data_IF_943718903676
#
_entry.id   IF_943718903676
#
_cell.length_a   1.000
_cell.length_b   1.000
_cell.length_c   1.000
_cell.angle_alpha   90.00
_cell.angle_beta   90.00
_cell.angle_gamma   90.00
#
_symmetry.space_group_name_H-M   'P 1'
#
loop_
_entity.id
_entity.type
_entity.pdbx_description
1 polymer ?
#
# COMPACT_ATOMS: atom_id res chain seq x y z
N UNK A 1 0.73 -3.03 -7.07
CA UNK A 1 0.63 -3.17 -6.09
C UNK A 1 1.66 -2.14 -4.92
N UNK A 2 0.99 -1.53 -3.88
CA UNK A 2 1.41 -0.82 -3.50
C UNK A 2 1.60 -1.56 -2.13
N UNK A 3 2.86 -1.40 -1.34
CA UNK A 3 3.29 -2.19 0.03
C UNK A 3 3.79 -1.06 1.19
N UNK A 4 3.67 -1.65 2.36
CA UNK A 4 4.47 -0.58 3.16
C UNK A 4 5.56 -1.46 4.31
N UNK A 5 6.46 -0.58 4.00
CA UNK A 5 7.89 -1.67 4.60
C UNK A 5 7.98 -1.32 5.73
N UNK A 6 8.59 -1.98 6.67
CA UNK A 6 9.38 -1.72 7.95
C UNK A 6 10.26 -2.25 8.22
N UNK A 7 11.89 -2.84 8.77
CA UNK A 7 12.40 -3.10 9.31
C UNK A 7 12.35 -4.12 9.99
N UNK A 8 12.35 -5.44 10.68
CA UNK A 8 12.73 -6.18 11.52
C UNK A 8 12.37 -5.72 12.96
N UNK A 9 13.37 -5.00 12.74
CA UNK A 9 14.02 -4.35 14.41
C UNK A 9 13.04 -3.49 14.57
N UNK A 10 12.59 -2.36 13.50
CA UNK A 10 11.20 -1.77 13.78
C UNK A 10 10.00 -2.09 14.31
N UNK A 11 9.48 -3.16 13.70
CA UNK A 11 8.76 -3.78 14.24
C UNK A 11 8.28 -4.55 15.65
N UNK A 12 9.61 -5.16 15.98
CA UNK A 12 9.83 -5.81 17.29
C UNK A 12 9.85 -4.66 18.30
N UNK A 13 10.26 -3.47 18.08
CA UNK A 13 10.28 -2.49 19.04
C UNK A 13 9.13 -1.41 19.16
N UNK A 14 8.46 -1.56 17.69
CA UNK A 14 7.35 -0.39 17.82
C UNK A 14 5.99 -0.93 17.40
N UNK A 15 5.75 -2.17 17.74
CA UNK A 15 4.57 -2.55 17.26
C UNK A 15 3.23 -1.86 17.06
N UNK A 16 2.98 -1.08 18.39
CA UNK A 16 2.16 0.09 18.40
C UNK A 16 2.15 0.68 17.10
N UNK A 17 3.24 1.40 16.52
CA UNK A 17 3.63 2.12 15.87
C UNK A 17 3.26 1.74 14.06
N UNK A 18 3.40 0.64 13.82
CA UNK A 18 3.44 -0.40 12.79
C UNK A 18 1.50 -0.79 12.85
N UNK A 19 0.83 -1.16 13.80
CA UNK A 19 -0.20 -1.04 14.00
C UNK A 19 -1.58 0.42 13.49
N UNK A 20 -0.95 1.58 14.27
CA UNK A 20 -1.38 2.68 14.14
C UNK A 20 -0.88 2.93 12.44
N UNK A 21 -0.39 3.27 12.26
CA UNK A 21 0.21 3.74 10.53
C UNK A 21 -0.69 2.48 9.67
N UNK A 22 -0.90 1.43 9.77
CA UNK A 22 -2.06 0.54 9.14
C UNK A 22 -3.35 0.68 9.47
N UNK A 23 -3.86 0.97 10.35
CA UNK A 23 -4.71 1.62 10.37
C UNK A 23 -5.43 2.56 9.88
N UNK A 24 -4.16 3.97 10.28
CA UNK A 24 -4.71 5.04 9.48
C UNK A 24 -4.41 4.80 7.58
N UNK A 25 -3.62 4.09 7.14
CA UNK A 25 -3.50 3.67 5.80
C UNK A 25 -5.17 3.51 5.66
N UNK A 26 -5.25 2.26 5.84
CA UNK A 26 -6.72 1.30 5.85
C UNK A 26 -7.68 2.70 5.87
N UNK A 27 -8.09 3.01 7.12
CA UNK A 27 -9.07 4.66 6.59
C UNK A 27 -8.68 5.38 5.96
N UNK A 28 -7.92 5.64 5.42
CA UNK A 28 -7.42 6.44 4.18
C UNK A 28 -8.04 6.21 3.04
N UNK A 29 -7.66 4.88 2.49
CA UNK A 29 -7.83 3.93 1.48
C UNK A 29 -9.38 3.54 1.74
N UNK A 30 -10.19 4.00 2.70
CA UNK A 30 -11.72 3.97 2.80
C UNK A 30 -12.39 5.45 2.67
N UNK A 31 -11.68 6.33 3.06
CA UNK A 31 -12.05 7.53 2.89
C UNK A 31 -11.65 8.22 1.65
N UNK A 32 -11.20 7.03 0.42
CA UNK A 32 -10.53 7.62 -0.51
C UNK A 32 -12.08 6.87 -1.21
N UNK A 33 -12.62 5.95 -0.89
CA UNK A 33 -13.27 5.28 -1.64
C UNK A 33 -14.83 5.92 -1.47
N UNK A 34 -15.24 6.42 -0.41
CA UNK A 34 -16.58 6.71 0.15
C UNK A 34 -16.50 8.76 -0.29
N UNK A 35 -15.47 9.46 -0.76
CA UNK A 35 -15.57 10.45 -0.76
C UNK A 35 -14.50 11.30 -1.50
N UNK A 36 -14.96 11.15 -2.87
CA UNK A 36 -14.40 11.58 -4.15
C UNK A 36 -13.98 13.03 -4.02
N UNK A 37 -14.89 13.78 -3.50
CA UNK A 37 -14.70 15.65 -3.64
C UNK A 37 -12.89 15.53 -2.52
N UNK A 38 -13.31 15.42 -1.26
CA UNK A 38 -11.58 15.19 -0.70
C UNK A 38 -11.12 14.49 -1.37
N UNK A 39 -10.98 13.29 -1.91
CA UNK A 39 -9.59 12.73 -2.70
C UNK A 39 -9.59 13.85 -3.94
N UNK A 40 -10.32 14.11 -4.76
CA UNK A 40 -9.63 15.12 -5.92
C UNK A 40 -8.98 16.39 -5.14
N UNK A 41 -9.87 17.07 -4.16
CA UNK A 41 -8.76 18.43 -3.42
C UNK A 41 -7.33 17.52 -2.83
N UNK A 42 -7.15 16.91 -2.36
CA UNK A 42 -5.88 16.17 -2.24
C UNK A 42 -4.99 15.79 -3.45
N UNK A 43 -5.57 14.77 -4.45
CA UNK A 43 -4.80 14.75 -5.50
C UNK A 43 -4.32 16.39 -6.23
N UNK A 44 -5.50 17.18 -6.22
CA UNK A 44 -4.94 18.51 -7.08
C UNK A 44 -3.73 19.00 -5.83
N UNK A 45 -3.46 19.32 -4.50
CA UNK A 45 -2.53 19.51 -3.85
C UNK A 45 -1.08 18.92 -4.37
N UNK A 46 -1.41 17.42 -4.62
CA UNK A 46 0.07 16.84 -4.52
C UNK A 46 0.41 16.59 -6.51
N UNK A 47 -0.44 16.88 -7.11
CA UNK A 47 0.21 16.85 -8.68
C UNK A 47 0.11 18.48 -8.90
N UNK A 48 -0.49 19.28 -8.48
CA UNK A 48 -0.10 20.97 -8.66
C UNK A 48 -0.82 20.91 -9.56
N UNK A 49 -2.26 20.52 -10.29
CA UNK A 49 -2.48 20.57 -11.07
C UNK A 49 -4.39 20.93 -10.73
N UNK A 50 -5.04 21.79 -11.26
CA UNK A 50 -6.73 22.24 -10.95
C UNK A 50 -7.32 21.63 -12.63
N UNK A 51 -7.06 21.01 -13.45
CA UNK A 51 -7.57 19.96 -14.21
C UNK A 51 -8.76 19.12 -13.82
N UNK A 52 -10.09 19.51 -14.08
CA UNK A 52 -11.03 18.89 -13.73
C UNK A 52 -10.83 17.59 -14.22
N UNK A 53 -10.74 17.31 -16.06
CA UNK A 53 -10.89 16.57 -16.24
C UNK A 53 -9.40 15.07 -16.36
N UNK A 54 -8.48 15.93 -15.92
CA UNK A 54 -7.32 15.10 -15.49
C UNK A 54 -7.67 14.61 -14.10
N UNK A 55 -8.12 15.06 -12.69
CA UNK A 55 -8.22 14.81 -11.55
C UNK A 55 -9.63 13.65 -11.70
N UNK A 56 -10.63 14.16 -12.57
CA UNK A 56 -11.59 12.93 -12.31
C UNK A 56 -10.65 11.53 -13.06
N UNK A 57 -10.21 11.94 -14.00
CA UNK A 57 -9.58 10.67 -14.54
C UNK A 57 -8.47 9.72 -13.52
N UNK A 58 -7.46 10.25 -13.02
CA UNK A 58 -6.94 10.18 -12.48
C UNK A 58 -7.37 9.61 -11.06
N UNK A 59 -8.61 10.31 -10.54
CA UNK A 59 -9.04 9.26 -9.10
C UNK A 59 -9.65 7.97 -9.62
N UNK A 60 -10.22 8.11 -11.31
CA UNK A 60 -10.30 6.80 -11.48
C UNK A 60 -9.76 5.63 -11.77
N UNK A 61 -8.36 5.56 -11.97
CA UNK A 61 -7.04 5.22 -11.89
C UNK A 61 -6.63 4.80 -10.69
N UNK A 62 -6.63 5.66 -9.61
CA UNK A 62 -6.25 5.49 -8.10
C UNK A 62 -6.97 4.75 -7.43
N UNK A 63 -8.47 4.96 -7.69
CA UNK A 63 -9.16 3.50 -7.16
C UNK A 63 -9.59 2.54 -7.80
N UNK A 64 -9.69 2.39 -9.36
CA UNK A 64 -9.57 1.10 -9.63
C UNK A 64 -7.76 0.37 -9.05
N UNK A 65 -7.09 0.83 -8.92
CA UNK A 65 -6.05 0.22 -8.87
C UNK A 65 -5.29 0.11 -7.18
N UNK A 66 -6.19 0.34 -6.42
CA UNK A 66 -5.52 0.90 -4.89
C UNK A 66 -6.60 -0.85 -4.03
N UNK A 67 -5.97 -1.07 -3.72
CA UNK A 67 -6.05 -2.21 -3.25
C UNK A 67 -7.20 -2.14 -1.47
N UNK A 68 -8.47 -2.29 -1.40
CA UNK A 68 -9.15 -1.71 0.07
C UNK A 68 -8.30 -2.68 1.08
N UNK A 69 -7.83 -3.41 0.90
CA UNK A 69 -7.60 -4.49 2.14
C UNK A 69 -5.81 -4.81 1.77
N UNK A 70 -4.58 -4.02 2.24
CA UNK A 70 -3.43 -4.40 1.86
C UNK A 70 -2.96 -5.92 1.93
N UNK A 71 -2.79 -6.24 1.34
CA UNK A 71 -2.52 -7.73 1.82
C UNK A 71 -0.99 -8.23 0.66
N UNK A 72 -0.02 -9.03 1.26
CA UNK A 72 1.10 -9.29 0.27
C UNK A 72 0.58 -10.63 0.54
N UNK A 73 1.08 -11.27 -0.89
CA UNK A 73 0.66 -12.64 -1.33
C UNK A 73 2.00 -12.82 -1.51
N UNK A 74 2.37 -14.04 -1.47
CA UNK A 74 3.68 -14.53 -1.99
C UNK A 74 3.91 -14.98 -3.43
N UNK A 75 2.63 -15.00 -4.37
CA UNK A 75 2.29 -14.76 -5.99
C UNK A 75 2.97 -13.43 -6.45
N UNK A 76 2.71 -12.67 -5.59
CA UNK A 76 2.67 -10.98 -5.60
C UNK A 76 4.08 -11.00 -5.79
N UNK A 77 4.72 -11.26 -4.79
CA UNK A 77 6.37 -11.04 -4.60
C UNK A 77 7.19 -12.11 -5.69
N UNK A 78 6.86 -13.30 -5.76
CA UNK A 78 7.26 -14.46 -7.12
C UNK A 78 7.28 -13.25 -8.52
N UNK A 79 6.47 -12.75 -8.62
CA UNK A 79 5.93 -12.12 -9.79
C UNK A 79 7.15 -10.90 -9.86
N UNK A 80 7.15 -10.22 -9.17
CA UNK A 80 8.29 -8.87 -9.02
C UNK A 80 9.80 -9.67 -9.19
N UNK A 81 10.35 -10.46 -8.43
CA UNK A 81 11.45 -11.52 -8.13
C UNK A 81 12.05 -12.13 -9.91
N UNK A 82 10.73 -12.24 -10.36
CA UNK A 82 11.10 -12.40 -12.48
C UNK A 82 11.08 -10.93 -13.35
N UNK A 83 11.16 -10.11 -12.60
CA UNK A 83 11.39 -8.62 -13.11
C UNK A 83 12.54 -8.74 -12.71
N UNK A 84 12.58 -8.25 -11.23
CA UNK A 84 13.76 -8.52 -10.93
C UNK A 84 14.43 -8.62 -9.65
N UNK A 85 15.66 -9.96 -10.54
CA UNK A 85 15.96 -10.77 -9.02
C UNK A 85 17.02 -10.30 -8.44
N UNK A 86 16.78 -10.64 -7.24
CA UNK A 86 17.50 -10.42 -6.28
C UNK A 86 18.20 -11.54 -5.96
N UNK A 87 19.32 -11.55 -5.60
CA UNK A 87 20.71 -12.47 -5.32
C UNK A 87 19.95 -13.09 -3.62
N UNK A 88 20.09 -14.00 -3.88
CA UNK A 88 19.52 -14.93 -2.60
C UNK A 88 18.24 -14.04 -1.94
N UNK A 89 16.92 -14.08 -2.82
CA UNK A 89 16.01 -13.83 -2.37
C UNK A 89 15.33 -14.88 -3.59
N UNK A 90 14.67 -16.13 -3.07
CA UNK A 90 14.07 -17.56 -3.80
C UNK A 90 12.40 -16.93 -4.34
N UNK A 91 11.65 -16.00 -3.57
CA UNK A 91 10.69 -16.13 -3.62
C UNK A 91 9.10 -16.85 -2.87
N UNK A 92 10.26 -17.80 -2.33
CA UNK A 92 9.97 -18.61 -1.40
C UNK A 92 9.28 -17.77 0.13
N UNK A 93 8.47 -18.31 1.10
CA UNK A 93 8.19 -17.83 2.32
C UNK A 93 9.79 -18.12 3.31
N UNK A 94 10.70 -18.61 3.02
CA UNK A 94 11.85 -18.28 3.54
C UNK A 94 12.28 -17.05 4.59
N UNK A 95 12.05 -16.87 5.71
CA UNK A 95 12.26 -15.46 6.24
C UNK A 95 11.56 -14.59 6.29
N UNK A 96 10.24 -15.15 5.90
CA UNK A 96 9.07 -14.18 6.27
C UNK A 96 8.23 -14.67 7.26
N UNK A 97 8.74 -14.44 8.36
CA UNK A 97 8.26 -13.85 9.75
C UNK A 97 6.78 -14.07 10.01
N UNK A 98 6.26 -14.80 10.64
CA UNK A 98 4.40 -14.33 10.88
C UNK A 98 4.35 -12.93 11.15
N UNK A 99 5.16 -12.12 11.50
CA UNK A 99 5.15 -10.96 11.85
C UNK A 99 4.71 -10.04 10.55
N UNK A 100 4.88 -10.55 9.35
CA UNK A 100 4.20 -10.24 8.27
C UNK A 100 2.66 -10.78 7.80
N UNK A 101 2.53 -10.89 8.52
CA UNK A 101 0.83 -11.55 8.09
C UNK A 101 0.26 -10.83 9.71
N UNK A 102 -0.44 -9.95 8.77
CA UNK A 102 -1.48 -9.37 9.73
C UNK A 102 -1.95 -10.01 10.83
N UNK A 103 -1.67 -10.30 11.88
CA UNK A 103 -2.77 -10.86 12.59
C UNK A 103 -3.86 -9.60 13.32
N UNK A 104 -4.99 -10.18 12.81
CA UNK A 104 -6.22 -10.03 13.74
C UNK A 104 -6.43 -10.19 15.10
#
# INVERSE_FOLDING_TARGET
MNVMAVTQEFLLKNPDTVERAMKAYIEAVAKMNNDKTATVKVLAKYTKRNDASFLDETYGIVIRFTEKMPRVDGRNVATVLEFEPVKGVDGQRRGWSKAWMWKR
#
